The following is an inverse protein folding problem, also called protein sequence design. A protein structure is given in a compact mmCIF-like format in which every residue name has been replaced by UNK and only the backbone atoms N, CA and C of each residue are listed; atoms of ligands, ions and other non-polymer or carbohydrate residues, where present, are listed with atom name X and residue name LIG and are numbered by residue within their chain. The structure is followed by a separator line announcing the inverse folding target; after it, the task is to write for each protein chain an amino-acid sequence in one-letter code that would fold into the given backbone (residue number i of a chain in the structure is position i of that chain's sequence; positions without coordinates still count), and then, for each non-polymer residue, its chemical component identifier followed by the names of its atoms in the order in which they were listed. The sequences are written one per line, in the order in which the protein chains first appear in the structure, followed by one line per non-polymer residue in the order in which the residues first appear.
data_IF_137889231955
#
_entry.id   IF_137889231955
#
_cell.length_a   1.000
_cell.length_b   1.000
_cell.length_c   1.000
_cell.angle_alpha   90.00
_cell.angle_beta   90.00
_cell.angle_gamma   90.00
#
_symmetry.space_group_name_H-M   'P 1'
#
loop_
_entity.id
_entity.type
_entity.pdbx_description
1 polymer ?
#
# COMPACT_ATOMS: atom_id res chain seq x y z
N UNK A 1 -1.29 21.28 -14.15
CA UNK A 1 -1.59 20.58 -15.02
C UNK A 1 -1.73 19.12 -14.29
N UNK A 2 -2.94 18.28 -14.76
CA UNK A 2 -2.83 16.94 -13.93
C UNK A 2 -1.82 15.75 -14.23
N UNK A 3 -1.09 15.14 -14.38
CA UNK A 3 0.12 13.60 -14.43
C UNK A 3 -0.82 12.96 -15.41
N UNK A 4 -0.15 13.19 -16.43
CA UNK A 4 -0.44 12.23 -17.68
C UNK A 4 -0.48 10.80 -17.30
N UNK A 5 -1.30 9.40 -17.73
CA UNK A 5 -0.84 8.21 -17.59
C UNK A 5 -0.09 7.81 -17.20
N UNK A 6 0.96 8.07 -18.21
CA UNK A 6 2.77 7.75 -18.74
C UNK A 6 3.08 8.42 -17.29
N UNK A 7 3.65 9.17 -16.78
CA UNK A 7 4.34 9.71 -15.81
C UNK A 7 3.93 9.30 -14.36
N UNK A 8 1.94 8.83 -14.11
CA UNK A 8 1.58 7.93 -12.95
C UNK A 8 2.16 6.62 -12.76
N UNK A 9 2.38 6.39 -14.72
CA UNK A 9 2.81 4.34 -14.62
C UNK A 9 4.59 4.65 -14.26
N UNK A 10 5.16 5.81 -14.79
CA UNK A 10 6.35 5.71 -14.23
C UNK A 10 7.11 5.94 -12.61
N UNK A 11 6.34 6.84 -12.26
CA UNK A 11 6.48 7.06 -11.13
C UNK A 11 6.33 5.79 -9.85
N UNK A 12 5.04 4.96 -10.38
CA UNK A 12 5.03 3.72 -9.62
C UNK A 12 5.69 2.52 -10.14
N UNK A 13 6.32 2.63 -11.32
CA UNK A 13 7.76 1.77 -11.99
C UNK A 13 8.89 2.21 -11.14
N UNK A 14 9.22 3.68 -10.63
CA UNK A 14 10.21 3.97 -9.99
C UNK A 14 10.11 3.43 -8.45
N UNK A 15 8.60 3.54 -8.19
CA UNK A 15 8.32 2.92 -6.83
C UNK A 15 8.85 1.55 -6.51
N UNK A 16 8.21 0.77 -7.60
CA UNK A 16 8.57 -0.78 -7.72
C UNK A 16 10.10 -1.40 -7.81
N UNK A 17 11.11 -0.48 -8.39
CA UNK A 17 12.23 -0.63 -9.02
C UNK A 17 12.73 -0.37 -7.44
N UNK A 18 12.57 0.48 -6.55
CA UNK A 18 13.00 1.15 -5.50
C UNK A 18 12.54 0.17 -3.87
N UNK A 19 11.33 -0.35 -4.22
CA UNK A 19 11.20 -1.39 -3.44
C UNK A 19 11.67 -3.19 -3.74
N UNK A 20 11.98 -3.43 -4.91
CA UNK A 20 12.76 -4.29 -5.05
C UNK A 20 14.29 -4.16 -4.53
N UNK A 21 15.00 -2.71 -4.75
CA UNK A 21 16.39 -2.21 -3.92
C UNK A 21 16.57 -2.14 -2.39
N UNK A 22 15.33 -2.46 -2.57
CA UNK A 22 15.13 -1.81 -0.04
C UNK A 22 15.24 -3.20 0.54
N UNK A 23 16.30 -3.13 1.04
CA UNK A 23 16.69 -4.29 2.16
C UNK A 23 15.31 -4.53 3.06
N UNK A 24 15.38 -6.01 3.59
CA UNK A 24 14.17 -6.06 4.48
C UNK A 24 14.77 -5.34 5.95
N UNK A 25 15.99 -5.23 6.66
CA UNK A 25 15.42 -4.31 7.59
C UNK A 25 14.68 -2.58 7.37
N UNK A 26 15.03 -2.07 6.25
CA UNK A 26 14.49 -0.56 5.87
C UNK A 26 12.52 -1.15 5.54
N UNK A 27 12.48 -2.65 5.36
CA UNK A 27 10.71 -2.75 4.78
C UNK A 27 9.81 -2.26 5.27
N UNK A 28 9.61 -2.51 6.43
CA UNK A 28 8.61 -2.04 7.30
C UNK A 28 8.22 -0.13 6.98
N UNK A 29 9.53 0.45 7.17
CA UNK A 29 9.68 2.08 7.14
C UNK A 29 9.30 1.88 5.53
N UNK A 30 9.53 1.56 4.47
CA UNK A 30 9.29 1.85 2.67
C UNK A 30 7.84 1.16 3.02
N UNK A 31 7.50 0.06 3.34
CA UNK A 31 5.62 0.03 3.68
C UNK A 31 5.15 0.80 3.93
N UNK A 32 4.98 1.82 5.30
CA UNK A 32 4.11 2.31 6.09
C UNK A 32 4.18 3.22 5.06
N UNK A 33 4.68 3.45 3.77
CA UNK A 33 4.69 4.94 3.70
C UNK A 33 4.47 4.58 1.92
N UNK A 34 4.47 3.63 1.18
CA UNK A 34 4.43 3.14 0.11
C UNK A 34 2.98 2.49 0.38
N UNK A 35 2.40 1.81 0.58
CA UNK A 35 1.53 0.71 1.12
C UNK A 35 0.20 2.29 0.48
N UNK A 36 0.08 3.53 1.86
CA UNK A 36 -0.83 4.14 1.34
C UNK A 36 -0.73 5.02 0.36
N UNK A 37 0.48 5.37 -0.07
CA UNK A 37 0.47 6.35 -1.35
C UNK A 37 0.06 5.40 -2.50
N UNK A 38 0.14 3.84 -2.56
CA UNK A 38 -0.49 2.86 -3.83
C UNK A 38 -1.53 2.78 -3.58
N UNK A 39 -2.14 2.71 -2.81
CA UNK A 39 -3.52 2.81 -2.52
C UNK A 39 -4.47 3.92 -2.84
N UNK A 40 -4.10 4.98 -2.67
CA UNK A 40 -3.88 6.40 -3.16
C UNK A 40 -3.87 6.62 -4.51
N UNK A 41 -3.16 6.13 -5.33
CA UNK A 41 -2.96 6.26 -6.75
C UNK A 41 -3.88 4.77 -7.24
N UNK A 42 -4.33 4.42 -6.91
CA UNK A 42 -5.66 3.86 -7.27
C UNK A 42 -7.37 4.35 -7.54
N UNK A 43 -7.05 5.77 -7.17
CA UNK A 43 -8.24 6.69 -7.50
C UNK A 43 -7.44 7.46 -8.61
N UNK A 44 -6.41 7.24 -9.30
CA UNK A 44 -6.31 7.49 -11.22
C UNK A 44 -7.35 7.42 -11.59
N UNK A 45 -8.23 7.94 -12.39
CA UNK A 45 -8.89 7.95 -14.20
C UNK A 45 -8.66 7.11 -14.94
N UNK A 46 -7.15 6.73 -14.96
CA UNK A 46 -6.22 6.08 -16.06
C UNK A 46 -5.86 4.72 -15.37
N UNK A 47 -6.51 3.66 -16.57
CA UNK A 47 -6.59 2.21 -16.40
C UNK A 47 -4.52 2.25 -16.47
N UNK A 48 -4.20 2.56 -17.05
CA UNK A 48 -2.66 2.22 -16.95
C UNK A 48 -1.76 2.25 -15.80
N UNK A 49 -2.37 3.43 -15.07
CA UNK A 49 -1.26 3.73 -14.10
C UNK A 49 -2.34 2.81 -12.85
N UNK A 50 -3.47 2.43 -12.62
CA UNK A 50 -3.95 1.57 -11.52
C UNK A 50 -3.84 0.25 -12.07
N UNK A 51 -3.78 -0.40 -13.11
CA UNK A 51 -3.35 -1.75 -13.43
C UNK A 51 -1.72 -1.85 -13.20
N UNK A 52 -0.33 -0.99 -12.83
CA UNK A 52 0.66 -0.58 -12.44
C UNK A 52 0.34 -0.76 -10.56
N UNK A 53 -0.41 0.15 -10.29
CA UNK A 53 -0.48 0.59 -8.60
C UNK A 53 -0.74 -0.85 -8.23
N UNK A 54 -1.81 -1.48 -9.01
CA UNK A 54 -2.04 -3.30 -8.36
C UNK A 54 -1.45 -4.41 -8.61
N UNK A 55 -0.24 -3.79 -9.56
CA UNK A 55 0.96 -4.71 -9.60
C UNK A 55 2.04 -4.62 -8.38
N UNK A 56 2.28 -2.89 -8.17
CA UNK A 56 2.82 -2.73 -7.06
C UNK A 56 2.66 -3.19 -5.72
N UNK A 57 1.65 -2.92 -5.21
CA UNK A 57 0.59 -3.98 -4.55
C UNK A 57 0.66 -5.50 -4.03
N UNK A 58 0.80 -6.19 -5.67
CA UNK A 58 1.10 -7.25 -4.94
C UNK A 58 2.73 -7.37 -4.62
N UNK A 59 3.18 -6.69 -5.29
CA UNK A 59 4.93 -7.39 -4.69
C UNK A 59 4.82 -6.90 -3.56
N UNK A 60 4.41 -5.70 -3.15
CA UNK A 60 4.67 -5.94 -1.44
C UNK A 60 4.00 -6.92 -0.80
N UNK A 61 2.57 -7.03 -1.35
CA UNK A 61 2.17 -8.55 -0.40
C UNK A 61 2.83 -9.25 -0.62
N UNK A 62 4.10 -9.65 -1.88
CA UNK A 62 4.91 -10.96 -1.70
C UNK A 62 5.80 -10.63 -0.67
N UNK A 63 6.60 -9.20 -0.50
CA UNK A 63 7.42 -8.93 0.38
C UNK A 63 6.79 -8.85 1.99
N UNK A 64 5.24 -8.86 2.43
CA UNK A 64 4.81 -8.59 3.67
C UNK A 64 4.49 -10.37 3.79
N UNK A 65 4.16 -11.28 3.33
CA UNK A 65 4.46 -12.91 3.38
C UNK A 65 6.20 -13.63 3.36
N UNK A 66 6.85 -12.67 3.17
CA UNK A 66 7.90 -13.32 3.43
C UNK A 66 8.59 -12.44 4.75
N UNK A 67 8.17 -11.48 5.33
CA UNK A 67 8.56 -10.70 6.31
C UNK A 67 7.04 -10.61 7.71
N UNK A 68 6.48 -11.55 8.36
CA UNK A 68 5.91 -11.40 9.06
C UNK A 68 5.50 -10.98 10.25
N UNK A 69 7.12 -10.26 10.56
CA UNK A 69 7.17 -9.57 11.41
C UNK A 69 7.24 -7.68 10.97
N UNK A 70 6.86 -7.51 9.93
CA UNK A 70 7.10 -6.35 9.61
C UNK A 70 5.15 -5.55 9.98
N UNK A 71 5.55 -4.49 10.50
CA UNK A 71 3.75 -4.13 10.53
C UNK A 71 3.78 -3.26 9.97
N UNK A 72 2.34 -2.26 9.89
CA UNK A 72 1.52 -1.97 8.23
C UNK A 72 1.05 -0.35 9.65
N UNK A 73 1.43 0.85 8.82
CA UNK A 73 0.49 2.02 9.30
C UNK A 73 -1.24 2.14 9.53
N UNK A 74 -1.71 0.98 10.86
CA UNK A 74 -3.04 1.00 10.95
C UNK A 74 -3.41 1.99 11.01
N UNK A 75 -3.25 3.43 11.83
CA UNK A 75 -4.30 4.24 11.57
C UNK A 75 -4.34 5.13 10.86
N UNK A 76 -3.34 5.12 9.30
CA UNK A 76 -3.50 5.75 8.45
C UNK A 76 -4.51 4.80 7.29
N UNK A 77 -4.36 3.54 7.78
CA UNK A 77 -5.12 2.54 6.51
C UNK A 77 -6.40 2.40 6.85
N UNK A 78 -6.79 2.30 8.57
CA UNK A 78 -7.82 2.77 8.86
C UNK A 78 -8.93 4.13 8.48
N UNK A 79 -8.06 5.48 8.51
CA UNK A 79 -8.01 6.67 8.00
C UNK A 79 -8.88 6.80 6.52
N UNK A 80 -7.70 5.73 5.79
CA UNK A 80 -8.60 5.93 4.72
C UNK A 80 -9.85 5.31 4.34
N UNK A 81 -9.76 3.94 4.98
CA UNK A 81 -10.99 3.07 4.77
C UNK A 81 -12.29 4.14 5.81
N UNK A 82 -12.22 4.76 6.69
CA UNK A 82 -13.24 5.27 6.82
C UNK A 82 -13.46 6.55 7.07
N UNK A 83 -12.82 6.95 5.44
CA UNK A 83 -12.99 8.39 5.51
C UNK A 83 -14.38 8.99 5.23
N UNK A 84 -14.91 10.23 5.54
CA UNK A 84 -15.99 10.55 6.15
C UNK A 84 -16.82 10.91 4.62
N UNK A 85 -18.03 10.51 4.30
CA UNK A 85 -18.62 10.71 2.84
C UNK A 85 -18.23 9.76 2.12
N UNK A 86 -17.54 8.65 2.16
CA UNK A 86 -17.23 8.10 1.33
C UNK A 86 -16.60 7.59 0.13
N UNK A 87 -15.49 7.01 0.18
CA UNK A 87 -14.34 7.32 -0.96
C UNK A 87 -15.35 6.56 -2.19
N UNK A 88 -15.28 8.06 -3.27
CA UNK A 88 -16.15 7.29 -4.42
C UNK A 88 -15.19 6.11 -5.20
N UNK A 89 -14.15 5.51 -5.08
CA UNK A 89 -13.41 4.83 -5.29
C UNK A 89 -13.62 3.31 -4.30
N UNK A 90 -14.00 2.82 -4.65
CA UNK A 90 -14.66 1.01 -3.45
C UNK A 90 -13.26 0.42 -3.64
N UNK A 91 -12.16 0.36 -4.54
CA UNK A 91 -11.10 -0.30 -4.67
C UNK A 91 -10.18 0.01 -3.71
N UNK A 92 -10.23 1.47 -3.35
CA UNK A 92 -8.96 2.15 -2.36
C UNK A 92 -10.16 1.88 -0.87
N UNK A 93 -10.91 1.84 -0.91
CA UNK A 93 -12.06 1.26 0.33
C UNK A 93 -11.50 -0.30 0.87
N UNK A 94 -11.26 -0.99 -0.21
CA UNK A 94 -11.91 -2.38 -0.02
C UNK A 94 -9.79 -2.77 0.33
N UNK A 95 -8.95 -2.16 -0.54
CA UNK A 95 -7.57 -2.57 -0.32
C UNK A 95 -7.24 -1.86 1.12
N UNK A 96 -7.81 -0.64 1.36
CA UNK A 96 -7.41 0.11 2.81
C UNK A 96 -7.69 -0.83 3.51
N UNK A 97 -8.70 -1.15 3.72
CA UNK A 97 -9.55 -2.12 4.84
C UNK A 97 -8.75 -3.26 4.68
N UNK A 98 -8.60 -4.09 4.17
CA UNK A 98 -7.07 -5.47 3.67
C UNK A 98 -5.94 -4.96 4.89
N UNK A 99 -5.89 -4.40 3.85
CA UNK A 99 -4.27 -4.25 4.85
C UNK A 99 -4.22 -3.52 6.32
N UNK A 100 -5.74 -3.17 6.80
CA UNK A 100 -5.89 -2.50 8.04
C UNK A 100 -5.97 -3.85 9.06
N UNK A 101 -6.80 -4.77 8.39
CA UNK A 101 -7.00 -5.95 9.03
C UNK A 101 -5.96 -6.50 9.17
N UNK A 102 -5.32 -6.89 8.08
CA UNK A 102 -3.40 -7.19 8.22
C UNK A 102 -2.59 -6.64 9.03
N UNK A 103 -2.99 -5.55 9.20
CA UNK A 103 -2.08 -4.77 10.18
C UNK A 103 -1.90 -4.94 11.59
N UNK A 104 -3.87 -5.16 11.97
CA UNK A 104 -4.07 -5.44 13.50
C UNK A 104 -3.93 -7.15 13.66
N UNK A 105 -4.11 -7.87 12.67
CA UNK A 105 -3.40 -9.22 12.93
C UNK A 105 -1.86 -9.23 13.46
N UNK A 106 -1.30 -8.58 12.78
CA UNK A 106 0.36 -8.57 13.06
C UNK A 106 0.46 -8.05 14.14
N UNK A 107 -0.23 -6.93 14.74
CA UNK A 107 0.36 -5.98 16.12
C UNK A 107 -0.14 -7.20 16.78
N UNK A 108 -1.20 -8.01 16.91
CA UNK A 108 -1.60 -8.69 17.68
C UNK A 108 -0.93 -9.77 17.89
N UNK A 109 -0.26 -10.39 17.02
CA UNK A 109 1.20 -11.70 17.23
C UNK A 109 2.08 -10.72 17.63
N UNK A 110 2.71 -9.79 17.80
CA UNK A 110 4.05 -8.99 18.07
C UNK A 110 4.06 -8.70 19.88
N UNK A 111 2.65 -8.52 19.86
CA UNK A 111 2.25 -8.13 21.96
C UNK A 111 2.40 -9.65 22.09
N UNK A 112 1.80 -11.20 21.71
CA UNK A 112 1.77 -12.09 22.31
C UNK A 112 3.20 -13.14 22.24
N UNK A 113 4.35 -12.38 21.35
CA UNK A 113 6.03 -12.66 21.31
C UNK A 113 6.36 -12.13 22.11
N UNK A 114 5.73 -11.34 23.13
CA UNK A 114 6.33 -10.00 24.34
C UNK A 114 6.47 -10.82 25.31
#
# INVERSE_FOLDING_TARGET
MAPTAAEEVAGLEDILMRLALTDDEKLEKVLHKLVPAVIGALRTPHDAARKKALEVLSHVNKRLKAAPGVTLPLGQLVGMAAAQGGDPHPMVRSFALVYAETAMERAGKAEKLS
#
